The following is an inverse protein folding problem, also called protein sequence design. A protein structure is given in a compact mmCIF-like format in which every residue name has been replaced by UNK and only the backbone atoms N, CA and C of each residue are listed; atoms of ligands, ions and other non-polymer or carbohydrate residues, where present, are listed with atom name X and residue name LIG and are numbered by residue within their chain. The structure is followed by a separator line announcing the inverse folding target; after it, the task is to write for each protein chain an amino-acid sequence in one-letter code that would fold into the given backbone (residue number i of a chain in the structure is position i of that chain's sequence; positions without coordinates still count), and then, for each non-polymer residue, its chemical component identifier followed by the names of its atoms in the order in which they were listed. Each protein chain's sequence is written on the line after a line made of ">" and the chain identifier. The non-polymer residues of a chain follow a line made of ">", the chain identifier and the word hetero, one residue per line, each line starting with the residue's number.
data_IF_763641797819
#
_entry.id   IF_763641797819
#
_cell.length_a   1.000
_cell.length_b   1.000
_cell.length_c   1.000
_cell.angle_alpha   90.00
_cell.angle_beta   90.00
_cell.angle_gamma   90.00
#
_symmetry.space_group_name_H-M   'P 1'
#
loop_
_entity.id
_entity.type
_entity.pdbx_description
1 polymer ?
#
# COMPACT_ATOMS: atom_id res chain seq x y z
N UNK A 1 5.43 -2.63 -21.15
CA UNK A 1 5.91 -3.49 -19.06
C UNK A 1 6.85 -3.47 -19.69
N UNK A 2 8.33 -3.46 -18.82
CA UNK A 2 9.53 -4.40 -18.93
C UNK A 2 9.85 -5.11 -17.98
N UNK A 3 10.58 -5.73 -18.38
CA UNK A 3 11.35 -6.35 -17.05
C UNK A 3 12.10 -5.78 -15.73
N UNK A 4 12.70 -4.49 -16.22
CA UNK A 4 13.11 -3.04 -15.99
C UNK A 4 12.76 -2.55 -14.69
N UNK A 5 11.29 -2.76 -14.60
CA UNK A 5 10.36 -2.21 -13.63
C UNK A 5 10.11 -2.98 -12.13
N UNK A 6 10.81 -4.47 -12.33
CA UNK A 6 11.04 -5.56 -11.64
C UNK A 6 11.59 -5.41 -10.04
N UNK A 7 11.77 -4.05 -10.21
CA UNK A 7 12.91 -3.68 -8.95
C UNK A 7 12.52 -2.17 -8.68
N UNK A 8 13.92 -1.50 -8.49
CA UNK A 8 13.21 0.14 -8.95
C UNK A 8 14.07 1.04 -9.96
N UNK A 9 12.58 1.64 -11.04
CA UNK A 9 13.24 2.40 -11.50
C UNK A 9 14.12 3.28 -11.41
N UNK A 10 13.85 3.77 -9.88
CA UNK A 10 14.75 5.59 -10.42
C UNK A 10 15.50 4.82 -8.89
N UNK A 11 16.41 4.45 -8.83
CA UNK A 11 17.35 4.16 -7.51
C UNK A 11 17.71 5.27 -7.08
N UNK A 12 18.56 6.33 -7.87
CA UNK A 12 19.26 7.59 -7.15
C UNK A 12 18.27 8.42 -7.11
N UNK A 13 17.25 8.35 -6.32
CA UNK A 13 16.22 9.53 -6.39
C UNK A 13 16.27 10.93 -5.03
N UNK A 14 17.28 10.25 -4.18
CA UNK A 14 18.39 11.07 -3.02
C UNK A 14 18.80 11.97 -3.40
N UNK A 15 20.24 11.46 -4.42
CA UNK A 15 21.02 12.22 -4.87
C UNK A 15 20.90 12.78 -6.29
N UNK A 16 20.27 12.48 -7.15
CA UNK A 16 20.39 12.76 -8.68
C UNK A 16 18.60 13.37 -8.55
N UNK A 17 18.45 14.56 -8.75
CA UNK A 17 17.63 15.51 -9.07
C UNK A 17 16.41 15.32 -10.35
N UNK A 18 17.06 14.40 -11.19
CA UNK A 18 16.63 13.77 -12.52
C UNK A 18 15.50 12.48 -11.93
N UNK A 19 16.22 11.52 -11.74
CA UNK A 19 15.26 10.92 -10.56
C UNK A 19 14.41 10.72 -9.59
N UNK A 20 14.88 12.32 -9.09
CA UNK A 20 13.54 12.82 -7.95
C UNK A 20 12.78 13.05 -8.61
N UNK A 21 12.51 14.07 -9.87
CA UNK A 21 11.43 14.45 -10.69
C UNK A 21 10.95 13.35 -11.41
N UNK A 22 11.12 12.11 -11.40
CA UNK A 22 10.53 11.03 -11.90
C UNK A 22 10.01 10.39 -10.85
N UNK A 23 10.10 10.33 -9.49
CA UNK A 23 9.78 9.93 -8.47
C UNK A 23 8.46 10.57 -8.11
N UNK A 24 8.61 11.82 -7.91
CA UNK A 24 7.55 12.80 -7.84
C UNK A 24 6.40 13.07 -8.52
N UNK A 25 6.82 12.91 -9.93
CA UNK A 25 5.75 13.06 -11.35
C UNK A 25 4.74 11.70 -10.90
N UNK A 26 5.30 10.48 -10.98
CA UNK A 26 4.93 8.90 -10.59
C UNK A 26 4.38 9.47 -9.40
N UNK A 27 4.56 10.02 -7.98
CA UNK A 27 3.91 9.91 -7.01
C UNK A 27 2.26 10.76 -7.20
N UNK A 28 2.51 12.05 -7.77
CA UNK A 28 1.78 13.56 -7.61
C UNK A 28 0.67 12.44 -8.90
N UNK A 29 0.90 11.82 -10.00
CA UNK A 29 -0.30 10.99 -10.89
C UNK A 29 -1.34 10.37 -10.52
N UNK A 30 -1.05 9.98 -9.06
CA UNK A 30 -2.06 9.22 -8.28
C UNK A 30 -2.77 10.41 -7.67
N UNK A 31 -2.87 11.54 -7.50
CA UNK A 31 -3.56 12.76 -7.48
C UNK A 31 -4.01 12.58 -5.52
N UNK A 32 -2.48 12.68 -4.85
CA UNK A 32 -2.95 12.40 -3.55
C UNK A 32 -3.67 13.06 -2.84
N UNK A 33 -3.67 14.31 -2.69
CA UNK A 33 -4.64 15.73 -2.12
C UNK A 33 -6.11 15.13 -2.40
N UNK A 34 -6.30 13.85 -3.84
CA UNK A 34 -7.97 13.61 -3.68
C UNK A 34 -7.91 12.12 -2.76
N UNK A 35 -6.75 11.60 -2.22
CA UNK A 35 -6.87 10.11 -1.34
C UNK A 35 -7.16 10.36 0.18
N UNK A 36 -6.31 11.63 0.72
CA UNK A 36 -6.04 12.00 1.51
C UNK A 36 -6.57 12.97 2.58
N UNK A 37 -7.09 12.88 3.96
CA UNK A 37 -7.59 14.31 4.09
C UNK A 37 -6.34 15.28 5.03
N UNK A 38 -7.05 16.30 5.52
CA UNK A 38 -6.37 17.25 5.55
C UNK A 38 -5.38 16.86 7.18
N UNK A 39 -5.66 15.91 7.70
CA UNK A 39 -4.84 15.59 8.96
C UNK A 39 -4.01 14.41 8.18
N UNK A 40 -4.03 13.66 7.11
CA UNK A 40 -3.20 12.64 6.45
C UNK A 40 -3.58 11.47 6.25
N UNK A 41 -5.21 11.10 7.01
CA UNK A 41 -5.57 9.59 6.71
C UNK A 41 -6.09 9.74 5.58
N UNK A 42 -6.03 8.50 4.86
CA UNK A 42 -7.01 8.33 3.85
C UNK A 42 -8.56 8.37 3.67
N UNK A 43 -8.86 9.20 2.47
CA UNK A 43 -10.08 9.33 2.54
C UNK A 43 -11.07 8.68 2.83
N UNK A 44 -12.62 8.88 3.33
CA UNK A 44 -13.62 7.95 3.79
C UNK A 44 -14.33 7.34 3.14
N UNK A 45 -14.42 7.95 1.67
CA UNK A 45 -14.66 6.99 0.21
C UNK A 45 -14.12 5.85 -0.29
N UNK A 46 -12.63 5.98 0.50
CA UNK A 46 -12.02 4.85 0.25
C UNK A 46 -12.07 3.74 1.48
N UNK A 47 -12.20 4.48 2.61
CA UNK A 47 -12.15 2.96 3.54
C UNK A 47 -14.22 2.93 3.52
N UNK A 48 -14.81 3.55 2.80
CA UNK A 48 -16.10 2.69 2.68
C UNK A 48 -16.42 1.59 2.52
N UNK A 49 -15.47 0.95 1.33
CA UNK A 49 -15.53 -0.18 0.98
C UNK A 49 -14.51 -1.22 1.16
N UNK A 50 -13.58 -0.88 2.42
CA UNK A 50 -12.98 -2.21 2.97
C UNK A 50 -13.76 -2.70 4.08
N UNK A 51 -13.38 -4.31 3.72
CA UNK A 51 -14.60 -5.32 5.27
C UNK A 51 -13.81 -4.61 6.43
N UNK A 52 -15.06 -5.15 7.34
CA UNK A 52 -14.76 -5.13 8.51
C UNK A 52 -14.35 -6.18 9.67
N UNK A 53 -13.28 -6.01 10.85
CA UNK A 53 -13.38 -7.22 11.36
C UNK A 53 -12.91 -8.37 11.11
N UNK A 54 -12.99 -9.48 10.99
CA UNK A 54 -12.18 -10.46 10.67
C UNK A 54 -12.68 -10.83 8.90
N UNK A 55 -13.20 -10.25 8.58
CA UNK A 55 -13.68 -10.08 6.91
C UNK A 55 -12.69 -9.16 6.27
N UNK A 56 -11.53 -9.07 6.73
CA UNK A 56 -10.35 -7.93 6.68
C UNK A 56 -9.40 -9.62 6.10
N UNK A 57 -8.56 -9.51 4.74
CA UNK A 57 -7.60 -10.39 4.47
C UNK A 57 -6.47 -11.01 5.69
N UNK A 58 -5.81 -9.83 6.32
CA UNK A 58 -5.04 -9.57 7.19
C UNK A 58 -5.83 -9.90 8.79
N UNK A 59 -6.61 -9.88 8.81
CA UNK A 59 -7.32 -10.20 10.09
C UNK A 59 -8.36 -11.61 9.88
N UNK A 60 -7.89 -12.27 8.58
CA UNK A 60 -8.85 -13.88 9.06
C UNK A 60 -7.92 -14.88 9.35
N UNK A 61 -8.76 -15.39 10.28
CA UNK A 61 -8.18 -16.26 11.52
C UNK A 61 -7.30 -17.26 10.35
N UNK A 62 -7.52 -17.89 9.37
CA UNK A 62 -7.10 -18.82 8.05
C UNK A 62 -5.28 -17.73 7.55
N UNK A 63 -5.27 -16.59 7.57
CA UNK A 63 -3.80 -15.97 7.76
C UNK A 63 -3.53 -15.84 9.25
N UNK A 64 -3.67 -16.58 9.77
CA UNK A 64 -2.90 -16.67 11.25
C UNK A 64 -3.54 -18.08 12.15
N UNK A 65 -3.14 -19.01 11.54
CA UNK A 65 -3.52 -20.58 11.92
C UNK A 65 -3.05 -20.73 13.01
N UNK A 66 -2.13 -20.01 14.23
CA UNK A 66 -2.08 -20.16 15.24
C UNK A 66 -3.47 -19.82 16.54
N UNK A 67 -4.04 -19.28 15.65
CA UNK A 67 -5.28 -18.21 16.78
C UNK A 67 -6.72 -19.39 16.22
N UNK A 68 -6.41 -20.69 15.47
CA UNK A 68 -6.75 -22.04 15.68
C UNK A 68 -6.68 -23.03 15.86
N UNK A 69 -5.07 -23.19 16.41
CA UNK A 69 -4.39 -24.49 16.45
C UNK A 69 -5.05 -25.08 17.25
N UNK A 70 -5.61 -26.61 16.96
CA UNK A 70 -5.63 -27.23 18.99
C UNK A 70 -4.73 -28.58 18.60
N UNK A 71 -4.52 -28.99 19.81
CA UNK A 71 -3.51 -30.35 19.89
C UNK A 71 -4.36 -31.20 19.42
N UNK A 72 -3.14 -32.57 18.85
CA UNK A 72 -3.36 -33.44 18.26
C UNK A 72 -4.28 -34.71 19.87
N UNK A 73 -5.22 -35.28 19.79
CA UNK A 73 -5.24 -36.38 20.92
C UNK A 73 -4.01 -37.57 20.80
#
# INVERSE_FOLDING_TARGET
>A
GSFRSHQVPAERARTDPGHRAIVESWLRSYRPEELFDADGRPAADIRAFVPRGSKRMGMNARANGGARRRPLD
#
